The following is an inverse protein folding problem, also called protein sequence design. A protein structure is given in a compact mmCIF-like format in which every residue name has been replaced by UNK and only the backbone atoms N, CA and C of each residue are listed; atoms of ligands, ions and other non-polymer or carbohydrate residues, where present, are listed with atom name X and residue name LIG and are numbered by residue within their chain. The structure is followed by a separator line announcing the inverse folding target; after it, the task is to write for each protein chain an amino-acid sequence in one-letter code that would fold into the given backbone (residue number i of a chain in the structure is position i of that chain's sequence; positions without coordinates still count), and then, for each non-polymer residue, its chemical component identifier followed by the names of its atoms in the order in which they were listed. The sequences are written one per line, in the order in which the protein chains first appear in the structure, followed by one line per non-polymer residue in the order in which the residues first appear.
data_IF_888645694081
#
_entry.id   IF_888645694081
#
_cell.length_a   1.000
_cell.length_b   1.000
_cell.length_c   1.000
_cell.angle_alpha   90.00
_cell.angle_beta   90.00
_cell.angle_gamma   90.00
#
_symmetry.space_group_name_H-M   'P 1'
#
loop_
_entity.id
_entity.type
_entity.pdbx_description
1 polymer ?
#
# COMPACT_ATOMS: atom_id res chain seq x y z
N UNK A 1 -7.39 -8.34 -3.97
CA UNK A 1 -7.89 -7.41 -3.80
C UNK A 1 -7.42 -7.31 -2.29
N UNK A 2 -6.58 -6.31 -1.62
CA UNK A 2 -7.18 -5.31 -1.06
C UNK A 2 -7.41 -5.66 0.62
N UNK A 3 -8.06 -6.84 0.78
CA UNK A 3 -8.99 -7.24 2.01
C UNK A 3 -7.95 -7.69 2.96
N UNK A 4 -6.75 -8.01 3.00
CA UNK A 4 -5.88 -8.46 3.83
C UNK A 4 -5.15 -6.69 4.36
N UNK A 5 -5.56 -5.57 3.46
CA UNK A 5 -5.07 -4.52 4.10
C UNK A 5 -6.12 -3.50 5.11
N UNK A 6 -6.22 -4.22 6.72
CA UNK A 6 -7.44 -3.66 7.51
C UNK A 6 -6.18 -2.65 8.31
N UNK A 7 -7.50 -1.71 8.30
CA UNK A 7 -6.78 -0.50 8.91
C UNK A 7 -7.18 -0.52 10.44
N UNK A 8 -6.96 -0.04 11.75
CA UNK A 8 -7.61 0.55 12.37
C UNK A 8 -7.97 1.62 12.83
N UNK A 9 -9.13 2.22 13.52
CA UNK A 9 -9.79 3.09 13.13
C UNK A 9 -8.71 4.24 14.09
N UNK A 10 -8.07 5.40 13.47
CA UNK A 10 -7.90 6.65 13.88
C UNK A 10 -8.30 7.31 15.14
N UNK A 11 -8.07 7.52 16.08
CA UNK A 11 -9.52 7.98 17.08
C UNK A 11 -7.98 9.38 17.91
N UNK A 12 -9.68 10.43 18.08
CA UNK A 12 -8.78 11.35 18.75
C UNK A 12 -8.08 11.26 19.67
N UNK A 13 -7.66 10.29 20.24
CA UNK A 13 -6.18 10.17 21.25
C UNK A 13 -5.04 10.17 19.98
N UNK A 14 -5.20 9.10 19.22
CA UNK A 14 -4.43 9.12 17.98
C UNK A 14 -3.88 10.73 17.85
N UNK A 15 -4.46 11.01 17.53
CA UNK A 15 -4.74 12.57 17.03
C UNK A 15 -3.62 13.65 17.84
N UNK A 16 -3.82 13.62 19.23
CA UNK A 16 -2.93 14.04 19.82
C UNK A 16 -1.47 13.40 20.32
N UNK A 17 -1.29 12.11 19.56
CA UNK A 17 -0.38 11.79 19.62
C UNK A 17 0.82 12.41 18.34
N UNK A 18 -0.60 12.46 17.04
CA UNK A 18 0.14 12.59 15.67
C UNK A 18 1.03 14.21 15.86
N UNK A 19 0.19 15.24 16.39
CA UNK A 19 0.10 16.71 16.52
C UNK A 19 1.76 16.77 17.44
N UNK A 20 2.31 15.82 18.01
CA UNK A 20 3.98 15.95 18.12
C UNK A 20 4.66 15.69 16.82
N UNK A 21 4.21 15.72 15.72
CA UNK A 21 5.11 15.64 14.85
C UNK A 21 4.71 16.33 13.27
N UNK A 22 5.54 17.16 12.69
CA UNK A 22 5.10 17.99 11.29
C UNK A 22 4.07 17.43 10.45
N UNK A 23 2.89 18.04 10.07
CA UNK A 23 2.71 17.49 8.91
C UNK A 23 3.44 17.39 7.41
N UNK A 24 4.85 16.62 7.95
CA UNK A 24 5.35 16.31 6.32
C UNK A 24 5.03 15.84 5.59
N UNK A 25 3.46 14.90 5.78
CA UNK A 25 3.04 14.19 4.48
C UNK A 25 2.20 14.69 3.87
N UNK A 26 2.01 16.17 4.10
CA UNK A 26 0.62 16.54 3.32
C UNK A 26 0.67 16.88 1.89
N UNK A 27 1.85 17.10 1.33
CA UNK A 27 1.98 17.61 0.07
C UNK A 27 1.67 15.72 -0.47
N UNK A 28 2.19 14.69 -0.44
CA UNK A 28 2.63 13.31 -1.17
C UNK A 28 1.17 13.49 -0.88
N UNK A 29 0.40 13.55 0.03
CA UNK A 29 -0.73 12.89 0.58
C UNK A 29 -1.95 13.68 -1.03
N UNK A 30 -1.66 15.14 -0.93
CA UNK A 30 -2.62 15.81 -1.66
C UNK A 30 -2.23 15.25 -2.93
N UNK A 31 -1.28 15.28 -3.13
CA UNK A 31 -0.73 14.59 -4.71
C UNK A 31 -1.20 13.11 -5.20
N UNK A 32 -1.34 12.16 -4.59
CA UNK A 32 -2.41 11.29 -4.50
C UNK A 32 -3.65 11.36 -4.63
N UNK A 33 -4.13 11.54 -3.51
CA UNK A 33 -5.92 12.10 -3.55
C UNK A 33 -6.09 13.07 -4.90
N UNK A 34 -5.12 13.83 -5.03
CA UNK A 34 -5.44 14.35 -7.35
C UNK A 34 -5.40 13.66 -7.77
N UNK A 35 -4.75 13.30 -7.77
CA UNK A 35 -4.76 11.17 -8.84
C UNK A 35 -6.36 10.52 -8.89
N UNK A 36 -5.94 10.53 -7.47
CA UNK A 36 -7.80 9.29 -7.29
C UNK A 36 -9.28 10.07 -7.63
N UNK A 37 -9.22 11.35 -7.18
CA UNK A 37 -10.40 12.47 -7.29
C UNK A 37 -10.19 12.66 -8.89
N UNK A 38 -9.16 12.61 -9.74
CA UNK A 38 -9.09 12.49 -11.37
C UNK A 38 -9.54 11.37 -11.67
N UNK A 39 -9.61 10.16 -11.47
CA UNK A 39 -10.14 9.45 -11.39
C UNK A 39 -11.54 8.67 -11.51
N UNK A 40 -12.03 9.19 -10.06
CA UNK A 40 -13.43 8.84 -9.74
C UNK A 40 -14.31 10.15 -10.90
N UNK A 41 -13.97 11.42 -11.09
CA UNK A 41 -14.70 11.71 -11.95
C UNK A 41 -15.39 11.41 -13.23
N UNK A 42 -13.85 10.50 -13.77
CA UNK A 42 -14.29 9.51 -15.06
C UNK A 42 -15.75 8.68 -14.84
N UNK A 43 -15.77 8.13 -13.81
CA UNK A 43 -17.71 7.64 -13.58
C UNK A 43 -18.75 8.36 -13.77
N UNK A 44 -19.29 7.98 -14.78
CA UNK A 44 -20.63 8.72 -14.98
C UNK A 44 -21.35 8.22 -14.03
N UNK A 45 -22.72 9.20 -13.07
CA UNK A 45 -23.73 8.80 -12.14
C UNK A 45 -23.11 8.01 -10.52
N UNK A 46 -21.68 8.58 -10.42
CA UNK A 46 -20.82 8.05 -9.01
C UNK A 46 -20.35 9.53 -8.42
N UNK A 47 -20.88 10.65 -7.93
CA UNK A 47 -21.84 10.48 -6.72
C UNK A 47 -20.66 11.62 -5.56
N UNK A 48 -21.12 12.49 -5.30
CA UNK A 48 -19.84 13.13 -4.60
C UNK A 48 -19.57 12.52 -3.27
N UNK A 49 -20.43 11.43 -2.62
CA UNK A 49 -19.97 10.31 -1.69
C UNK A 49 -18.89 9.73 -1.54
N UNK A 50 -18.08 10.16 -3.02
CA UNK A 50 -16.69 8.88 -3.08
C UNK A 50 -15.51 10.12 -3.34
N UNK A 51 -15.82 11.58 -3.23
CA UNK A 51 -14.62 12.69 -3.56
C UNK A 51 -13.77 12.35 -2.04
N UNK A 52 -12.78 12.54 -2.32
CA UNK A 52 -11.81 12.11 -1.03
C UNK A 52 -11.24 14.19 -1.30
N UNK A 53 -11.13 14.20 0.29
CA UNK A 53 -11.14 15.58 0.83
C UNK A 53 -9.54 15.54 0.60
N UNK A 54 -8.29 16.42 0.89
CA UNK A 54 -7.38 16.22 0.95
C UNK A 54 -7.02 16.87 2.74
N UNK A 55 -6.69 16.31 3.54
CA UNK A 55 -6.16 16.73 4.69
C UNK A 55 -5.58 17.46 5.13
N UNK A 56 -5.63 18.80 5.61
CA UNK A 56 -4.78 19.76 5.57
C UNK A 56 -3.96 20.01 6.51
N UNK A 57 -4.94 19.45 8.14
CA UNK A 57 -4.12 19.21 9.03
C UNK A 57 -4.28 17.39 10.15
N UNK A 58 -3.68 18.01 11.13
CA UNK A 58 -3.41 16.33 11.75
C UNK A 58 -5.38 15.62 12.16
N UNK A 59 -6.19 16.65 12.55
CA UNK A 59 -7.66 16.36 12.77
C UNK A 59 -8.34 15.96 11.82
N UNK A 60 -7.61 16.10 10.27
CA UNK A 60 -8.47 15.40 9.41
C UNK A 60 -7.99 14.23 8.48
N UNK A 61 -6.90 13.80 9.78
CA UNK A 61 -6.61 12.24 9.22
C UNK A 61 -7.63 11.02 9.64
N UNK A 62 -8.92 11.83 10.70
CA UNK A 62 -9.97 10.33 10.84
C UNK A 62 -10.95 10.98 9.64
N UNK A 63 -11.10 11.63 9.35
CA UNK A 63 -12.11 11.66 8.08
C UNK A 63 -11.07 11.64 6.74
N UNK A 64 -10.23 11.35 6.57
CA UNK A 64 -9.70 11.17 5.18
C UNK A 64 -9.59 9.63 5.28
N UNK A 65 -9.11 8.61 6.66
CA UNK A 65 -9.41 7.49 6.91
C UNK A 65 -10.44 6.83 6.51
N UNK A 66 -11.64 7.31 7.00
CA UNK A 66 -12.75 7.38 6.75
C UNK A 66 -13.03 7.04 5.07
N UNK A 67 -12.63 8.64 4.46
CA UNK A 67 -13.21 8.53 3.05
C UNK A 67 -12.32 7.33 2.42
N UNK A 68 -11.54 7.08 2.48
CA UNK A 68 -10.01 5.95 1.85
C UNK A 68 -10.93 4.81 2.15
N UNK A 69 -11.43 4.45 3.32
CA UNK A 69 -12.17 3.09 3.69
C UNK A 69 -13.51 3.53 2.89
N UNK A 70 -14.36 4.25 2.68
CA UNK A 70 -15.27 3.78 2.00
C UNK A 70 -15.00 4.07 0.61
N UNK A 71 -13.78 4.22 -0.04
CA UNK A 71 -13.63 4.23 -1.20
C UNK A 71 -13.37 3.13 -1.29
N UNK A 72 -13.49 1.98 -0.77
CA UNK A 72 -13.03 0.57 -1.15
C UNK A 72 -13.78 0.51 -1.46
N UNK A 73 -15.01 0.05 -1.68
CA UNK A 73 -16.56 -0.53 -2.23
C UNK A 73 -16.64 -0.23 -3.63
N UNK A 74 -16.34 1.21 -3.74
CA UNK A 74 -16.16 1.30 -5.09
C UNK A 74 -15.40 1.10 -6.04
N UNK A 75 -14.19 1.27 -5.33
CA UNK A 75 -13.10 0.67 -5.85
C UNK A 75 -13.40 -0.65 -6.52
N UNK A 76 -13.46 -1.65 -5.38
CA UNK A 76 -13.97 -3.04 -5.13
C UNK A 76 -14.75 -3.17 -6.86
N UNK A 77 -16.00 -2.57 -7.11
CA UNK A 77 -16.82 -2.73 -7.54
C UNK A 77 -16.23 -2.56 -8.95
N UNK A 78 -15.72 -1.23 -9.29
CA UNK A 78 -15.29 -1.01 -10.74
C UNK A 78 -13.85 -1.56 -10.66
N UNK A 79 -13.12 -2.04 -10.15
CA UNK A 79 -12.22 -3.07 -10.36
C UNK A 79 -12.45 -4.33 -10.82
N UNK A 80 -13.32 -5.23 -9.90
CA UNK A 80 -13.91 -6.42 -10.84
C UNK A 80 -14.78 -6.26 -12.13
N UNK A 81 -15.25 -4.97 -12.64
CA UNK A 81 -15.73 -5.16 -14.05
C UNK A 81 -15.03 -5.05 -15.02
N UNK A 82 -13.26 -4.98 -14.40
CA UNK A 82 -12.28 -4.29 -15.75
C UNK A 82 -11.55 -5.45 -15.53
N UNK A 83 -10.89 -5.99 -14.59
CA UNK A 83 -9.67 -6.58 -14.11
C UNK A 83 -9.50 -7.61 -15.08
N UNK A 84 -10.77 -8.48 -15.94
CA UNK A 84 -10.65 -9.29 -17.46
C UNK A 84 -10.17 -8.18 -18.85
N UNK A 85 -10.40 -6.99 -18.82
CA UNK A 85 -9.59 -6.46 -19.84
C UNK A 85 -8.27 -5.78 -19.91
N UNK A 86 -7.28 -6.70 -20.24
CA UNK A 86 -5.87 -6.33 -20.47
C UNK A 86 -5.38 -4.67 -20.86
N UNK A 87 -6.78 -4.07 -21.86
CA UNK A 87 -6.05 -2.93 -22.05
C UNK A 87 -6.33 -1.75 -20.90
N UNK A 88 -8.03 -2.03 -20.10
CA UNK A 88 -8.65 -1.74 -19.33
C UNK A 88 -7.73 -1.50 -18.00
N UNK A 89 -7.11 -3.18 -17.59
CA UNK A 89 -6.05 -2.99 -16.39
C UNK A 89 -4.82 -2.04 -16.49
N UNK A 90 -4.51 -1.61 -17.82
CA UNK A 90 -3.33 -0.94 -17.96
C UNK A 90 -3.70 0.57 -17.73
N UNK A 91 -5.01 1.05 -18.29
CA UNK A 91 -5.67 2.63 -17.55
C UNK A 91 -5.60 2.42 -16.43
N UNK A 92 -5.77 1.50 -15.83
CA UNK A 92 -6.41 1.80 -14.12
C UNK A 92 -5.53 1.24 -13.29
N UNK A 93 -3.99 0.79 -13.71
CA UNK A 93 -2.48 1.04 -13.02
C UNK A 93 -2.57 2.28 -11.90
N UNK A 94 -2.28 3.13 -13.29
CA UNK A 94 -2.45 4.64 -11.87
C UNK A 94 -3.44 4.95 -10.78
N UNK A 95 -4.58 4.60 -11.08
CA UNK A 95 -5.84 4.18 -10.05
C UNK A 95 -5.62 3.35 -8.75
N UNK A 96 -5.15 2.33 -9.16
CA UNK A 96 -5.03 1.23 -8.32
C UNK A 96 -3.54 1.98 -6.96
N UNK A 97 -2.68 1.98 -8.33
CA UNK A 97 -1.76 2.59 -7.59
C UNK A 97 -2.13 3.91 -6.54
N UNK A 98 -2.48 5.05 -7.09
CA UNK A 98 -3.14 5.83 -6.20
C UNK A 98 -3.80 5.33 -4.84
N UNK A 99 -5.12 4.86 -5.33
CA UNK A 99 -5.86 3.81 -4.17
C UNK A 99 -5.02 3.18 -3.17
N UNK A 100 -3.70 2.18 -3.27
CA UNK A 100 -2.72 1.50 -2.42
C UNK A 100 -2.51 2.07 -1.72
N UNK A 101 -1.33 3.41 -2.69
CA UNK A 101 -0.54 4.31 -2.36
C UNK A 101 -1.18 5.26 -0.80
N UNK A 102 -2.40 5.38 -0.55
CA UNK A 102 -2.97 6.23 0.05
C UNK A 102 -3.39 5.36 1.31
N UNK A 103 -4.19 4.02 0.81
CA UNK A 103 -4.23 2.68 1.62
C UNK A 103 -3.06 2.99 2.17
N UNK A 104 -2.06 2.69 1.99
CA UNK A 104 -0.13 2.64 3.23
C UNK A 104 -0.40 3.65 4.01
N UNK A 105 -0.43 5.05 3.43
CA UNK A 105 -0.26 5.87 3.81
C UNK A 105 -1.38 5.98 5.29
N UNK A 106 -2.26 5.92 5.46
CA UNK A 106 -3.54 5.53 6.42
C UNK A 106 -2.82 4.30 7.45
N UNK A 107 -2.42 3.35 7.33
CA UNK A 107 -2.09 1.98 8.04
C UNK A 107 -0.34 2.48 8.37
N UNK A 108 0.22 3.55 7.64
CA UNK A 108 1.42 4.14 8.39
C UNK A 108 0.64 4.71 9.57
N UNK A 109 -0.29 6.00 9.83
CA UNK A 109 -0.26 6.51 11.05
C UNK A 109 -0.61 5.57 12.14
N UNK A 110 -1.92 4.87 11.42
CA UNK A 110 -1.99 3.99 12.65
C UNK A 110 -0.83 3.24 13.22
N UNK A 111 -0.14 2.60 12.54
CA UNK A 111 0.92 1.86 13.18
C UNK A 111 1.91 2.81 13.66
N UNK A 112 2.01 3.62 13.63
CA UNK A 112 2.99 4.78 14.22
C UNK A 112 2.11 5.32 15.51
N UNK A 113 0.91 4.85 15.45
CA UNK A 113 0.46 5.70 17.15
C UNK A 113 0.35 4.08 17.95
N UNK A 114 0.09 3.30 16.87
CA UNK A 114 0.01 2.16 18.11
C UNK A 114 1.44 1.83 18.51
N UNK A 115 2.75 1.97 18.00
CA UNK A 115 4.00 1.94 18.33
C UNK A 115 4.23 2.69 19.48
N UNK A 116 3.83 4.24 19.03
CA UNK A 116 4.15 4.70 20.17
C UNK A 116 2.87 4.74 21.37
N UNK A 117 2.07 4.63 21.50
CA UNK A 117 1.21 4.00 22.53
C UNK A 117 1.83 2.53 23.39
N UNK A 118 2.10 1.83 22.76
CA UNK A 118 2.90 0.71 23.00
C UNK A 118 4.21 0.83 23.76
N UNK A 119 4.87 1.57 23.41
CA UNK A 119 6.13 2.09 24.07
C UNK A 119 6.49 3.25 24.04
N UNK A 120 6.10 3.54 25.43
CA UNK A 120 7.18 5.30 25.90
C UNK A 120 8.57 5.52 25.49
N UNK A 121 8.53 6.42 24.25
CA UNK A 121 10.06 6.45 24.56
C UNK A 121 10.87 5.58 23.34
N UNK A 122 10.28 5.11 22.64
CA UNK A 122 10.78 3.94 21.02
C UNK A 122 12.12 5.31 20.86
N UNK A 123 12.92 4.74 20.57
CA UNK A 123 14.35 5.46 19.30
C UNK A 123 13.76 5.27 18.05
N UNK A 124 14.20 6.51 17.24
CA UNK A 124 13.89 5.81 15.80
C UNK A 124 14.03 4.89 14.86
N UNK A 125 15.51 4.42 15.41
CA UNK A 125 15.43 2.85 14.62
C UNK A 125 14.82 1.89 14.78
N UNK A 126 14.23 1.87 15.76
CA UNK A 126 13.18 0.68 16.56
C UNK A 126 12.22 1.01 15.99
N UNK A 127 11.71 2.53 15.61
CA UNK A 127 10.39 2.45 14.43
C UNK A 127 10.38 2.04 13.43
N UNK A 128 11.82 2.27 12.78
CA UNK A 128 11.60 1.48 11.34
C UNK A 128 11.58 0.15 11.38
N UNK A 129 12.80 -0.54 12.17
CA UNK A 129 12.40 -1.71 12.10
C UNK A 129 11.20 -2.53 12.47
N UNK A 130 10.19 -1.87 13.68
CA UNK A 130 8.82 -2.24 13.54
C UNK A 130 7.82 -1.94 12.08
N UNK A 131 7.62 -1.32 11.39
CA UNK A 131 7.62 -1.15 9.93
C UNK A 131 7.62 -1.95 9.43
N UNK A 132 9.58 -2.15 9.25
CA UNK A 132 10.00 -3.58 8.16
C UNK A 132 9.21 -5.04 8.46
N UNK A 133 8.95 -5.11 10.10
CA UNK A 133 8.35 -6.53 10.30
C UNK A 133 6.77 -6.39 9.91
N UNK A 134 6.01 -5.13 10.43
CA UNK A 134 4.71 -5.13 9.81
C UNK A 134 5.05 -5.21 8.17
N UNK A 135 5.59 -4.63 7.41
CA UNK A 135 5.74 -4.90 5.85
C UNK A 135 6.15 -6.56 5.59
N UNK A 136 6.89 -6.99 6.61
CA UNK A 136 7.12 -8.39 6.09
C UNK A 136 5.99 -9.36 6.10
N UNK A 137 5.25 -9.10 7.11
CA UNK A 137 3.64 -9.85 7.42
C UNK A 137 2.87 -9.83 6.17
N UNK A 138 2.55 -8.63 5.30
CA UNK A 138 2.14 -8.39 4.32
C UNK A 138 2.74 -9.08 3.15
N UNK A 139 4.37 -8.77 3.06
CA UNK A 139 5.25 -9.59 2.07
C UNK A 139 4.47 -11.29 1.93
N UNK A 140 4.07 -11.56 3.36
CA UNK A 140 4.29 -13.34 2.98
C UNK A 140 3.12 -13.81 2.59
N UNK A 141 1.91 -13.04 2.97
CA UNK A 141 0.78 -12.93 2.26
C UNK A 141 0.75 -12.62 0.97
N UNK A 142 1.25 -11.96 0.63
CA UNK A 142 1.59 -11.26 -0.80
C UNK A 142 1.97 -12.54 -1.96
N UNK A 143 2.91 -13.42 -1.30
CA UNK A 143 3.69 -14.55 -1.11
C UNK A 143 3.08 -15.42 -1.77
N UNK A 144 1.97 -15.83 -0.84
CA UNK A 144 0.49 -16.98 -0.52
C UNK A 144 -0.52 -16.29 -1.11
N UNK A 145 -0.74 -15.79 -1.99
CA UNK A 145 -1.84 -15.30 -2.78
C UNK A 145 -1.27 -15.47 -4.37
N UNK A 146 -0.08 -15.26 -4.44
CA UNK A 146 0.71 -15.58 -5.65
C UNK A 146 0.98 -16.80 -6.09
N UNK A 147 1.42 -17.77 -5.21
CA UNK A 147 1.50 -19.00 -5.10
C UNK A 147 0.37 -20.05 -5.13
N UNK A 148 -0.79 -18.87 -5.11
CA UNK A 148 -2.68 -19.80 -4.93
C UNK A 148 -2.49 -20.07 -6.95
N UNK A 149 -1.88 -19.00 -7.78
CA UNK A 149 -1.64 -19.02 -9.06
C UNK A 149 -1.10 -19.74 -9.73
N UNK A 150 0.48 -19.53 -9.85
CA UNK A 150 1.36 -20.07 -10.38
C UNK A 150 1.84 -21.84 -9.45
N UNK A 151 1.25 -22.16 -8.00
CA UNK A 151 1.81 -23.15 -7.27
C UNK A 151 3.09 -23.01 -6.36
N UNK A 152 3.65 -24.03 -5.92
CA UNK A 152 5.01 -24.13 -5.12
C UNK A 152 6.30 -23.81 -6.26
N UNK A 153 6.95 -22.78 -5.95
CA UNK A 153 7.73 -22.94 -6.80
C UNK A 153 9.28 -22.33 -6.35
N UNK A 154 10.29 -23.27 -6.82
CA UNK A 154 11.68 -22.88 -6.10
C UNK A 154 12.17 -21.70 -6.45
N UNK A 155 12.33 -20.96 -7.48
CA UNK A 155 13.06 -20.00 -7.44
C UNK A 155 12.26 -18.48 -6.70
N UNK A 156 10.83 -18.61 -6.54
CA UNK A 156 10.32 -17.49 -5.49
C UNK A 156 10.39 -17.77 -4.16
N UNK A 157 10.83 -19.58 -3.98
CA UNK A 157 11.33 -19.95 -2.50
C UNK A 157 12.38 -18.96 -2.22
N UNK A 158 13.65 -19.28 -3.43
CA UNK A 158 14.68 -18.42 -3.14
C UNK A 158 14.83 -16.79 -2.85
N UNK A 159 13.51 -16.20 -3.84
CA UNK A 159 13.31 -15.29 -3.62
C UNK A 159 13.64 -14.28 -2.24
N UNK A 160 12.04 -16.13 -1.79
CA UNK A 160 11.67 -14.80 -0.51
C UNK A 160 12.77 -15.20 0.61
N UNK A 161 13.60 -16.12 0.68
CA UNK A 161 14.66 -16.49 1.37
C UNK A 161 16.08 -15.37 1.23
N UNK A 162 16.31 -14.66 0.08
CA UNK A 162 16.78 -13.75 0.04
C UNK A 162 16.82 -12.06 0.55
N UNK A 163 15.38 -12.16 0.95
CA UNK A 163 14.74 -10.90 1.74
C UNK A 163 15.27 -10.65 2.97
N UNK A 164 16.44 -10.10 3.37
CA UNK A 164 16.50 -10.26 4.96
C UNK A 164 16.53 -9.14 5.31
N UNK A 165 16.10 -8.87 6.71
CA UNK A 165 16.01 -7.69 7.63
C UNK A 165 16.99 -6.90 7.93
N UNK A 166 17.09 -5.75 7.24
CA UNK A 166 18.04 -4.38 7.79
C UNK A 166 17.24 -4.15 8.73
N UNK A 167 18.18 -3.58 9.71
CA UNK A 167 17.40 -3.41 11.23
C UNK A 167 17.46 -1.61 11.28
N UNK A 168 18.25 -1.02 10.34
CA UNK A 168 18.43 0.46 9.94
C UNK A 168 18.12 1.49 9.28
N UNK A 169 17.31 0.37 7.95
CA UNK A 169 16.76 0.44 6.96
C UNK A 169 14.85 0.35 6.62
N UNK A 170 14.84 1.01 5.53
CA UNK A 170 13.04 0.27 5.12
C UNK A 170 13.65 -0.39 4.30
N UNK A 171 13.20 -1.79 4.39
CA UNK A 171 13.40 -2.43 3.33
C UNK A 171 12.73 -1.92 1.87
N UNK A 172 14.24 -2.63 1.06
CA UNK A 172 13.81 -2.45 -0.48
C UNK A 172 12.54 -3.66 -0.83
N UNK A 173 11.45 -3.49 -0.93
CA UNK A 173 10.27 -4.31 -1.67
C UNK A 173 10.53 -4.33 -3.03
N UNK A 174 11.29 -3.02 -3.37
CA UNK A 174 10.88 -2.99 -5.38
C UNK A 174 12.05 -4.20 -6.22
N UNK A 175 13.35 -4.68 -5.42
CA UNK A 175 13.86 -5.88 -5.83
C UNK A 175 13.09 -7.64 -5.79
N UNK A 176 12.75 -8.29 -4.38
CA UNK A 176 11.76 -9.04 -4.76
C UNK A 176 10.08 -8.09 -5.82
N UNK A 177 9.77 -7.66 -5.39
CA UNK A 177 8.93 -7.39 -6.41
C UNK A 177 8.90 -7.44 -7.64
N UNK A 178 10.11 -6.61 -8.23
CA UNK A 178 10.28 -7.16 -9.69
C UNK A 178 10.62 -8.41 -9.81
N UNK A 179 11.56 -9.15 -9.32
CA UNK A 179 11.83 -10.77 -9.24
C UNK A 179 10.91 -11.55 -9.58
N UNK A 180 9.57 -11.13 -9.04
CA UNK A 180 8.61 -11.78 -9.02
C UNK A 180 7.79 -11.57 -10.18
N UNK A 181 7.47 -10.10 -10.89
CA UNK A 181 7.05 -9.69 -11.85
C UNK A 181 7.78 -10.34 -13.08
N UNK A 182 9.27 -10.29 -13.02
CA UNK A 182 10.09 -10.85 -14.59
C UNK A 182 10.03 -12.62 -14.45
N UNK A 183 9.78 -12.98 -13.35
CA UNK A 183 9.73 -14.63 -13.54
C UNK A 183 8.05 -14.97 -13.92
N UNK A 184 7.32 -14.13 -13.33
CA UNK A 184 5.72 -14.51 -13.71
C UNK A 184 5.47 -14.62 -15.27
N UNK A 185 6.13 -13.43 -15.76
CA UNK A 185 6.23 -13.15 -17.14
C UNK A 185 6.46 -13.83 -17.79
N UNK A 186 7.99 -14.46 -17.14
CA UNK A 186 8.68 -15.90 -17.83
C UNK A 186 7.68 -16.73 -18.19
N UNK A 187 7.08 -17.46 -17.03
CA UNK A 187 5.95 -18.16 -17.27
C UNK A 187 4.83 -18.31 -18.13
N UNK A 188 4.50 -17.13 -18.05
CA UNK A 188 3.17 -16.52 -19.01
C UNK A 188 3.82 -16.82 -20.54
N UNK A 189 5.46 -16.19 -20.76
CA UNK A 189 5.16 -15.94 -22.81
C UNK A 189 5.92 -17.76 -23.02
N UNK A 190 6.28 -18.50 -21.37
CA UNK A 190 6.57 -20.05 -21.80
C UNK A 190 5.07 -21.02 -21.83
N UNK A 191 4.26 -20.11 -21.63
CA UNK A 191 2.88 -20.79 -21.57
C UNK A 191 2.28 -21.93 -20.02
N UNK A 192 3.42 -21.69 -19.36
CA UNK A 192 3.54 -22.29 -17.87
C UNK A 192 1.85 -22.27 -17.00
N UNK A 193 1.74 -20.66 -17.18
CA UNK A 193 0.42 -20.50 -17.00
C UNK A 193 -0.52 -19.83 -18.00
N UNK A 194 -1.76 -19.41 -17.41
CA UNK A 194 -2.84 -19.20 -18.19
C UNK A 194 -2.28 -17.58 -17.93
N UNK A 195 -2.95 -16.76 -19.08
CA UNK A 195 -2.63 -14.87 -19.19
C UNK A 195 -3.46 -14.73 -17.84
N UNK A 196 -4.66 -15.07 -17.50
CA UNK A 196 -5.34 -14.53 -16.01
C UNK A 196 -4.76 -15.08 -15.41
N UNK A 197 -4.06 -16.45 -15.01
CA UNK A 197 -3.12 -16.09 -13.46
C UNK A 197 -1.98 -15.05 -13.41
N UNK A 198 -1.50 -14.65 -14.70
CA UNK A 198 -0.66 -13.69 -14.83
C UNK A 198 -0.90 -12.73 -14.73
N UNK A 199 -2.16 -11.74 -14.17
CA UNK A 199 -3.08 -11.14 -14.87
C UNK A 199 -3.05 -10.78 -13.12
N UNK A 200 -3.73 -11.89 -12.72
CA UNK A 200 -4.23 -11.89 -11.33
C UNK A 200 -2.85 -11.26 -10.65
N UNK A 201 -1.81 -12.44 -10.84
CA UNK A 201 -0.61 -12.65 -10.22
C UNK A 201 0.05 -10.84 -10.49
N UNK A 202 0.52 -10.28 -11.31
CA UNK A 202 0.76 -8.81 -11.50
C UNK A 202 0.39 -7.72 -10.79
N UNK A 203 -0.91 -8.11 -10.76
CA UNK A 203 -1.89 -7.06 -10.25
C UNK A 203 -1.84 -7.28 -8.45
N UNK A 204 -1.89 -8.56 -8.14
CA UNK A 204 -1.25 -8.89 -6.59
C UNK A 204 0.02 -7.72 -6.67
N UNK A 205 0.78 -7.72 -7.07
CA UNK A 205 2.17 -7.79 -6.79
C UNK A 205 2.19 -5.95 -7.14
N UNK A 206 1.69 -5.65 -8.01
CA UNK A 206 1.40 -3.99 -8.58
C UNK A 206 0.87 -3.20 -7.01
N UNK A 207 -0.72 -3.74 -6.05
CA UNK A 207 -1.23 -3.58 -5.29
C UNK A 207 -0.49 -3.54 -4.22
N UNK A 208 0.34 -4.22 -3.34
CA UNK A 208 1.35 -5.12 -2.81
C UNK A 208 2.50 -3.51 -2.65
N UNK A 209 3.10 -3.31 -3.85
CA UNK A 209 4.18 -2.62 -3.77
C UNK A 209 4.17 -0.95 -4.14
N UNK A 210 2.83 -0.43 -4.37
CA UNK A 210 2.06 0.61 -4.39
C UNK A 210 2.03 1.23 -2.89
N UNK A 211 0.96 0.30 -2.36
CA UNK A 211 0.70 -0.23 -0.58
C UNK A 211 2.16 0.14 0.20
N UNK A 212 3.12 -0.89 -0.07
CA UNK A 212 4.54 -0.65 0.36
C UNK A 212 5.05 0.65 0.48
N UNK A 213 4.90 1.20 -0.77
CA UNK A 213 5.45 2.55 -1.30
C UNK A 213 5.04 4.09 -0.41
N UNK A 214 3.25 3.69 -0.39
CA UNK A 214 2.78 4.36 0.61
C UNK A 214 3.40 4.79 2.09
N UNK A 215 3.83 3.42 2.67
CA UNK A 215 4.42 3.11 3.85
C UNK A 215 5.73 4.01 3.63
N UNK A 216 6.96 3.59 2.55
CA UNK A 216 8.10 3.64 2.83
C UNK A 216 8.41 5.20 3.02
N UNK A 217 7.25 6.18 1.60
CA UNK A 217 7.84 7.54 1.64
C UNK A 217 7.30 8.04 3.14
N UNK A 218 6.50 7.53 4.11
CA UNK A 218 6.41 8.41 5.47
C UNK A 218 7.37 8.03 6.39
N UNK A 219 7.76 6.79 6.76
CA UNK A 219 8.94 6.32 7.17
C UNK A 219 10.42 7.15 6.53
N UNK A 220 10.68 7.58 5.31
CA UNK A 220 11.55 8.20 4.98
C UNK A 220 11.76 9.67 5.47
N UNK A 221 10.79 10.44 5.34
CA UNK A 221 10.20 11.73 5.87
C UNK A 221 10.65 11.46 6.87
N UNK A 222 9.48 10.88 7.78
CA UNK A 222 9.64 10.83 9.48
C UNK A 222 11.26 10.83 9.87
N UNK A 223 12.47 10.27 8.94
CA UNK A 223 13.39 9.56 9.65
C UNK A 223 14.40 11.00 8.83
N UNK A 224 13.76 11.85 7.99
CA UNK A 224 14.71 12.77 7.54
C UNK A 224 14.30 13.94 8.33
N UNK A 225 13.16 13.74 9.01
CA UNK A 225 13.10 15.37 10.18
C UNK A 225 13.56 15.02 11.44
N UNK A 226 14.37 14.12 11.89
CA UNK A 226 14.31 13.79 13.14
C UNK A 226 16.09 13.92 13.50
N UNK A 227 16.39 13.75 11.93
CA UNK A 227 18.11 13.96 12.19
C UNK A 227 18.58 15.49 11.82
N UNK A 228 17.99 16.25 12.12
CA UNK A 228 18.22 17.67 12.25
C UNK A 228 17.59 18.42 13.68
#
# INVERSE_FOLDING_TARGET
MINYFKTTKITEEDIKILKRFDTFWLSFVQKEVKRLNKFTSRFKGSISEFIILVPNKHEDLIEFERQIMNYKNFFNQKYKQMKDILPALNKLRNWIGAYNTCLGITIYFNNLCKFIKDNEGIKNNELTSKFNDECLKYWEKLGKEVRKHIGKDHYLDTVDKNFTNEKETFLNFRVPIKSYLYYIKSLAKKKKITEIKYTNSATELLEFGNFIFGIEKCVDKYNSKIKK
#
